data_IF_816647272849
#
_entry.id   IF_816647272849
#
_cell.length_a   1.000
_cell.length_b   1.000
_cell.length_c   1.000
_cell.angle_alpha   90.00
_cell.angle_beta   90.00
_cell.angle_gamma   90.00
#
_symmetry.space_group_name_H-M   'P 1'
#
loop_
_entity.id
_entity.type
_entity.pdbx_description
1 polymer ?
#
# COMPACT_ATOMS: atom_id res chain seq x y z
N UNK A 1 23.25 -21.58 -9.76
CA UNK A 1 22.32 -20.92 -10.48
C UNK A 1 21.56 -19.80 -9.17
N UNK A 2 21.91 -18.42 -9.75
CA UNK A 2 20.91 -17.56 -8.90
C UNK A 2 19.33 -17.84 -8.53
N UNK A 3 18.72 -18.12 -7.73
CA UNK A 3 16.98 -17.82 -8.12
C UNK A 3 16.88 -16.95 -8.06
N UNK A 4 16.43 -16.15 -9.08
CA UNK A 4 16.06 -14.60 -9.68
C UNK A 4 14.59 -14.63 -8.90
N UNK A 5 13.79 -15.94 -8.40
CA UNK A 5 12.51 -15.30 -8.14
C UNK A 5 12.45 -15.23 -6.73
N UNK A 6 13.36 -15.93 -5.90
CA UNK A 6 13.29 -15.61 -4.39
C UNK A 6 14.17 -14.31 -4.36
N UNK A 7 15.22 -13.93 -5.14
CA UNK A 7 15.47 -12.45 -5.08
C UNK A 7 14.48 -11.51 -5.69
N UNK A 8 13.77 -11.85 -6.82
CA UNK A 8 12.17 -10.84 -6.95
C UNK A 8 11.64 -10.42 -5.52
N UNK A 9 11.25 -11.55 -4.89
CA UNK A 9 10.60 -11.59 -4.06
C UNK A 9 10.88 -10.79 -2.40
N UNK A 10 12.11 -11.02 -2.79
CA UNK A 10 12.95 -10.50 -1.28
C UNK A 10 13.12 -8.88 -1.32
N UNK A 11 12.91 -8.36 -2.75
CA UNK A 11 13.25 -7.23 -3.06
C UNK A 11 11.53 -6.71 -2.66
N UNK A 12 10.71 -7.01 -3.65
CA UNK A 12 8.90 -6.72 -3.45
C UNK A 12 9.03 -6.42 -2.38
N UNK A 13 9.26 -7.56 -1.46
CA UNK A 13 8.75 -7.36 0.02
C UNK A 13 9.54 -6.39 0.64
N UNK A 14 10.55 -6.32 0.73
CA UNK A 14 11.59 -5.08 1.41
C UNK A 14 11.04 -3.32 1.08
N UNK A 15 10.38 -3.41 0.08
CA UNK A 15 9.85 -2.04 -0.70
C UNK A 15 8.39 -2.23 0.11
N UNK A 16 7.80 -2.93 0.22
CA UNK A 16 6.67 -3.71 0.68
C UNK A 16 6.79 -3.17 2.22
N UNK A 17 7.68 -3.38 2.78
CA UNK A 17 7.74 -3.27 4.61
C UNK A 17 8.66 -2.14 4.26
N UNK A 18 9.33 -0.89 3.81
CA UNK A 18 9.58 -0.09 3.97
C UNK A 18 7.94 1.08 3.58
N UNK A 19 7.08 0.46 2.44
CA UNK A 19 5.62 1.18 2.93
C UNK A 19 5.22 0.77 4.27
N UNK A 20 5.49 -0.08 4.62
CA UNK A 20 4.71 -0.28 6.21
C UNK A 20 5.10 0.50 7.30
N UNK A 21 6.38 0.76 7.59
CA UNK A 21 7.10 1.40 7.94
C UNK A 21 6.38 3.07 8.06
N UNK A 22 6.55 3.16 6.96
CA UNK A 22 6.18 5.25 6.70
C UNK A 22 4.37 5.09 7.09
N UNK A 23 3.53 3.67 7.19
CA UNK A 23 1.95 3.66 7.66
C UNK A 23 2.52 3.58 8.93
N UNK A 24 3.15 2.99 9.66
CA UNK A 24 3.41 2.57 11.18
C UNK A 24 4.11 3.88 12.10
N UNK A 25 5.02 4.68 11.47
CA UNK A 25 5.57 5.90 11.84
C UNK A 25 5.06 6.88 12.24
N UNK A 26 3.68 6.92 11.45
CA UNK A 26 2.51 7.95 11.75
C UNK A 26 1.79 7.51 12.97
N UNK A 27 1.99 6.33 13.29
CA UNK A 27 1.45 6.24 14.51
C UNK A 27 1.67 6.38 16.29
N UNK A 28 3.50 6.42 16.04
CA UNK A 28 4.04 6.47 16.93
C UNK A 28 4.47 8.06 17.18
N UNK A 29 4.71 8.79 16.04
CA UNK A 29 5.02 10.18 16.50
C UNK A 29 3.80 11.13 17.00
N UNK A 30 2.87 10.74 16.73
CA UNK A 30 1.03 11.56 17.01
C UNK A 30 1.40 12.93 16.53
N UNK A 31 2.27 13.41 15.87
CA UNK A 31 2.24 14.79 14.58
C UNK A 31 1.75 14.59 13.84
N UNK A 32 0.55 14.72 13.53
CA UNK A 32 -0.30 15.56 12.53
C UNK A 32 -0.70 14.08 11.94
N UNK A 33 -2.03 13.64 11.76
CA UNK A 33 -2.60 12.69 10.91
C UNK A 33 -3.04 13.13 9.98
N UNK A 34 -3.50 14.56 9.34
CA UNK A 34 -3.85 14.81 8.05
C UNK A 34 -2.74 15.97 7.10
N UNK A 35 -1.75 15.75 6.79
CA UNK A 35 -0.98 16.76 5.84
C UNK A 35 -1.37 15.76 4.78
N UNK A 36 -1.87 16.84 4.00
CA UNK A 36 -2.39 15.89 2.53
C UNK A 36 -1.48 15.67 1.74
N UNK A 37 -0.67 15.96 1.77
CA UNK A 37 1.18 15.27 1.07
C UNK A 37 1.08 14.50 1.70
N UNK A 38 0.90 13.48 2.92
CA UNK A 38 1.21 11.94 3.34
C UNK A 38 0.69 11.10 2.90
N UNK A 39 -0.42 11.28 2.66
CA UNK A 39 -1.96 10.63 1.90
C UNK A 39 -1.47 10.79 0.71
N UNK A 40 -1.05 11.79 -0.30
CA UNK A 40 -0.57 11.24 -1.79
C UNK A 40 0.99 10.79 -2.21
N UNK A 41 1.80 10.94 -0.59
CA UNK A 41 2.76 10.57 -0.71
C UNK A 41 2.65 9.37 -1.01
N UNK A 42 1.80 8.09 0.36
CA UNK A 42 1.45 6.93 0.17
C UNK A 42 0.79 6.25 -0.88
N UNK A 43 -0.01 7.12 -1.12
CA UNK A 43 -0.74 6.53 -2.80
C UNK A 43 0.35 6.54 -3.95
N UNK A 44 0.86 7.31 -3.37
CA UNK A 44 2.64 7.24 -4.66
C UNK A 44 3.47 5.69 -4.94
N UNK A 45 3.53 5.82 -3.29
CA UNK A 45 4.99 5.53 -3.03
C UNK A 45 3.61 3.29 -3.37
N UNK A 46 2.71 3.28 -3.24
CA UNK A 46 1.49 1.90 -3.09
C UNK A 46 1.81 1.71 -4.51
N UNK A 47 1.27 3.00 -5.49
CA UNK A 47 1.57 2.47 -6.99
C UNK A 47 2.85 2.06 -7.42
N UNK A 48 3.94 2.79 -7.04
CA UNK A 48 5.22 2.38 -7.24
C UNK A 48 5.13 0.90 -7.23
N UNK A 49 5.25 0.45 -5.85
CA UNK A 49 5.11 -1.19 -5.73
C UNK A 49 4.29 -1.98 -6.60
N UNK A 50 3.17 -1.33 -7.18
CA UNK A 50 2.11 -1.99 -7.83
C UNK A 50 2.76 -2.08 -9.04
N UNK A 51 3.39 -1.39 -9.80
CA UNK A 51 4.28 -1.73 -10.74
C UNK A 51 4.91 -2.48 -10.98
N UNK A 52 6.01 -2.32 -10.11
CA UNK A 52 6.97 -3.25 -9.65
C UNK A 52 6.79 -4.84 -9.65
N UNK A 53 5.10 -5.16 -9.08
CA UNK A 53 5.06 -6.14 -8.76
C UNK A 53 4.32 -6.65 -10.13
N UNK A 54 3.68 -5.50 -10.69
CA UNK A 54 3.12 -5.83 -12.08
C UNK A 54 4.00 -6.73 -13.36
N UNK A 55 5.65 -5.69 -12.79
CA UNK A 55 6.48 -6.09 -14.03
C UNK A 55 7.12 -7.77 -13.47
N UNK A 56 7.34 -7.71 -12.57
CA UNK A 56 7.98 -9.32 -11.93
C UNK A 56 6.91 -10.45 -12.30
N UNK A 57 5.56 -9.99 -12.16
CA UNK A 57 4.70 -11.05 -12.61
C UNK A 57 4.53 -11.52 -14.09
N UNK A 58 4.65 -10.27 -15.20
CA UNK A 58 4.88 -10.52 -16.27
C UNK A 58 5.99 -11.02 -17.05
N UNK A 59 7.24 -11.38 -16.27
CA UNK A 59 8.35 -11.76 -16.03
C UNK A 59 8.47 -13.64 -15.43
N UNK A 60 7.21 -13.46 -15.16
CA UNK A 60 6.97 -14.53 -14.36
C UNK A 60 7.46 -14.95 -13.21
N UNK A 61 7.99 -13.64 -12.82
CA UNK A 61 9.14 -13.98 -11.42
C UNK A 61 8.50 -14.45 -10.27
N UNK A 62 7.44 -13.72 -10.49
CA UNK A 62 6.14 -13.56 -9.17
C UNK A 62 5.35 -14.43 -9.87
N UNK A 63 4.61 -14.86 -8.83
CA UNK A 63 2.51 -15.27 -8.65
C UNK A 63 2.20 -14.49 -9.01
N UNK A 64 0.62 -13.90 -9.35
CA UNK A 64 -0.07 -13.13 -9.10
C UNK A 64 -0.38 -12.62 -7.90
N UNK A 65 -0.97 -13.93 -7.35
CA UNK A 65 -1.77 -13.88 -5.87
C UNK A 65 -0.63 -14.04 -4.65
N UNK A 66 0.77 -13.76 -5.06
CA UNK A 66 1.83 -13.95 -4.32
C UNK A 66 1.94 -12.01 -4.44
N UNK A 67 2.32 -11.52 -5.28
CA UNK A 67 2.12 -10.25 -5.48
C UNK A 67 0.82 -9.91 -5.23
N UNK A 68 -0.48 -9.97 -4.80
CA UNK A 68 -2.20 -9.33 -4.61
C UNK A 68 -1.65 -9.37 -2.82
N UNK A 69 -0.96 -10.48 -2.34
CA UNK A 69 -1.00 -10.83 -0.93
C UNK A 69 -0.25 -9.72 -0.28
N UNK A 70 0.77 -9.31 -1.18
CA UNK A 70 2.00 -7.69 -0.13
C UNK A 70 1.18 -6.86 -0.61
N UNK A 71 0.32 -6.33 -1.40
CA UNK A 71 -0.38 -5.05 -1.43
C UNK A 71 -1.81 -5.20 -0.78
N UNK A 72 -2.94 -6.53 -0.87
CA UNK A 72 -3.78 -6.54 0.70
C UNK A 72 -3.01 -6.63 1.88
N UNK A 73 -1.73 -6.77 2.05
CA UNK A 73 -1.11 -6.85 3.66
C UNK A 73 -1.66 -5.13 4.06
N UNK A 74 -0.94 -4.01 2.93
CA UNK A 74 -0.61 -2.60 3.20
C UNK A 74 -1.94 -2.01 3.05
N UNK A 75 -2.93 -2.44 2.65
CA UNK A 75 -4.28 -2.11 2.75
C UNK A 75 -5.19 -2.46 3.86
N UNK A 76 -4.77 -3.40 4.25
CA UNK A 76 -5.32 -3.51 5.57
C UNK A 76 -5.05 -2.91 6.82
N UNK A 77 -3.38 -2.52 6.88
CA UNK A 77 -2.56 -1.54 7.88
C UNK A 77 -3.30 -0.28 7.70
N UNK A 78 -2.79 0.45 6.44
CA UNK A 78 -3.53 1.72 5.94
C UNK A 78 -5.19 1.70 6.29
N UNK A 79 -5.48 1.07 6.37
CA UNK A 79 -7.35 0.70 6.73
C UNK A 79 -7.49 1.05 8.15
N UNK A 80 -7.11 0.28 9.11
CA UNK A 80 -6.53 0.05 10.33
C UNK A 80 -5.69 1.41 11.17
N UNK A 81 -5.04 1.94 10.42
CA UNK A 81 -4.69 3.39 10.90
C UNK A 81 -5.52 4.40 10.79
N UNK A 82 -6.42 4.49 9.70
CA UNK A 82 -7.55 5.59 9.55
C UNK A 82 -8.63 4.89 10.37
N UNK A 83 -9.16 3.75 10.71
CA UNK A 83 -9.88 3.62 11.53
C UNK A 83 -9.77 3.89 13.45
N UNK A 84 -8.68 3.93 13.39
CA UNK A 84 -7.89 4.17 14.65
C UNK A 84 -8.24 5.30 14.94
N UNK A 85 -7.57 6.34 13.66
CA UNK A 85 -7.82 7.92 14.05
C UNK A 85 -9.10 8.47 14.08
N UNK A 86 -9.96 7.68 13.08
CA UNK A 86 -11.70 7.94 13.30
C UNK A 86 -11.97 8.12 14.37
N UNK A 87 -11.43 6.81 14.97
CA UNK A 87 -12.49 6.56 16.31
C UNK A 87 -11.91 7.36 17.20
N UNK A 88 -10.54 8.93 17.49
CA UNK A 88 -10.29 9.06 18.43
C UNK A 88 -11.27 10.67 17.79
N UNK A 89 -11.62 10.87 16.81
CA UNK A 89 -12.52 12.27 17.04
C UNK A 89 -13.53 11.86 16.38
N UNK A 90 -15.10 12.20 17.22
CA UNK A 90 -16.19 12.81 17.03
C UNK A 90 -16.39 13.81 15.98
N UNK A 91 -16.03 13.82 14.49
CA UNK A 91 -16.11 14.73 13.57
C UNK A 91 -14.97 13.89 12.41
N UNK A 92 -15.58 13.64 11.25
CA UNK A 92 -16.33 13.94 10.46
C UNK A 92 -16.71 13.00 9.05
N UNK A 93 -17.65 12.57 8.42
CA UNK A 93 -18.25 12.33 7.56
C UNK A 93 -17.35 12.66 6.17
N UNK A 94 -15.92 12.93 5.78
CA UNK A 94 -16.08 13.23 4.43
C UNK A 94 -14.77 12.14 3.92
N UNK A 95 -13.80 12.07 5.23
CA UNK A 95 -12.66 11.33 4.56
C UNK A 95 -12.94 10.20 3.93
N UNK A 96 -13.87 9.16 4.24
CA UNK A 96 -14.27 7.86 3.91
C UNK A 96 -14.17 8.23 2.33
N UNK A 97 -14.55 8.85 1.63
CA UNK A 97 -15.31 9.18 0.11
C UNK A 97 -13.77 9.23 -0.83
N UNK A 98 -12.92 9.58 -0.61
CA UNK A 98 -11.55 9.55 -1.01
C UNK A 98 -10.66 8.72 -1.47
N UNK A 99 -10.37 7.75 -0.34
CA UNK A 99 -9.94 6.37 0.03
C UNK A 99 -10.25 5.64 -0.54
N UNK A 100 -12.09 5.40 -0.68
CA UNK A 100 -12.60 4.51 -1.36
C UNK A 100 -12.32 4.71 -2.96
N UNK A 101 -11.88 5.70 -3.64
CA UNK A 101 -11.60 6.36 -5.09
C UNK A 101 -10.39 5.62 -5.31
N UNK A 102 -9.22 6.28 -4.26
CA UNK A 102 -8.02 5.70 -4.63
C UNK A 102 -7.20 3.99 -4.76
N UNK A 103 -8.33 3.48 -3.62
CA UNK A 103 -8.31 2.08 -3.70
C UNK A 103 -8.99 1.33 -4.90
N UNK A 104 -10.00 1.56 -5.39
CA UNK A 104 -10.48 1.26 -6.59
C UNK A 104 -9.71 1.64 -7.84
N UNK A 105 -9.19 2.98 -7.78
CA UNK A 105 -8.12 2.86 -8.71
C UNK A 105 -7.48 1.83 -8.88
N UNK A 106 -6.92 1.52 -8.09
CA UNK A 106 -5.77 0.67 -7.99
C UNK A 106 -6.18 -0.69 -8.43
N UNK A 107 -7.20 -1.12 -7.64
CA UNK A 107 -7.73 -2.62 -8.50
C UNK A 107 -7.92 -2.92 -9.41
N UNK A 108 -8.46 -1.64 -10.07
CA UNK A 108 -8.73 -1.53 -11.53
C UNK A 108 -7.57 -1.47 -12.04
N UNK A 109 -6.27 -0.96 -11.96
CA UNK A 109 -5.54 -0.66 -12.78
C UNK A 109 -5.01 -2.48 -12.53
N UNK A 110 -4.67 -3.09 -11.74
CA UNK A 110 -4.18 -4.32 -11.94
C UNK A 110 -5.20 -5.74 -12.69
N UNK A 111 -6.82 -5.24 -12.43
CA UNK A 111 -7.71 -6.04 -13.54
C UNK A 111 -7.31 -5.55 -15.09
N UNK A 112 -6.98 -4.29 -15.52
CA UNK A 112 -7.15 -4.17 -16.70
C UNK A 112 -5.70 -5.19 -17.21
N UNK A 113 -4.27 -5.49 -17.05
CA UNK A 113 -3.01 -5.94 -17.23
C UNK A 113 -3.18 -7.14 -17.43
#
# INVERSE_FOLDING_TARGET
MIDHREKAYALLKADADKILQLIQVQMDNLTMPQCPLYEEVLDTQMFGLSREIDFAVRLGLIDERVGKTLLDRLERELSALHEAFTKNKNHAIETQTIYKRSLSFLLQVVEIS
#
